data_IF_949930835637
#
_entry.id   IF_949930835637
#
_cell.length_a   1.000
_cell.length_b   1.000
_cell.length_c   1.000
_cell.angle_alpha   90.00
_cell.angle_beta   90.00
_cell.angle_gamma   90.00
#
_symmetry.space_group_name_H-M   'P 1'
#
loop_
_entity.id
_entity.type
_entity.pdbx_description
1 polymer ?
#
# COMPACT_ATOMS: atom_id res chain seq x y z
N UNK A 1 49.53 -41.11 -2.49
CA UNK A 1 49.64 -41.06 -1.17
C UNK A 1 48.87 -40.32 -0.10
N UNK A 2 48.13 -41.04 0.38
CA UNK A 2 47.40 -42.09 1.21
C UNK A 2 46.40 -41.41 1.29
N UNK A 3 45.06 -41.54 1.18
CA UNK A 3 44.25 -42.43 1.93
C UNK A 3 44.14 -41.86 3.36
N UNK A 4 42.62 -41.98 3.55
CA UNK A 4 42.14 -42.00 5.17
C UNK A 4 40.74 -41.94 4.73
N UNK A 5 39.92 -43.02 4.93
CA UNK A 5 38.47 -43.06 4.92
C UNK A 5 38.74 -44.19 6.68
N UNK A 6 37.66 -43.67 7.49
CA UNK A 6 36.83 -44.98 8.09
C UNK A 6 35.19 -44.59 8.26
N UNK A 7 34.53 -45.40 7.51
CA UNK A 7 33.23 -46.07 8.18
C UNK A 7 32.15 -45.57 9.28
N UNK A 8 31.12 -45.61 8.76
CA UNK A 8 30.00 -45.97 9.36
C UNK A 8 29.88 -46.89 11.13
N UNK A 9 28.66 -45.92 11.40
CA UNK A 9 27.70 -46.66 12.67
C UNK A 9 26.66 -46.63 12.50
N UNK A 10 25.59 -47.12 12.09
CA UNK A 10 24.20 -47.46 11.86
C UNK A 10 24.24 -47.59 13.39
N UNK A 11 23.19 -46.76 14.28
CA UNK A 11 22.20 -47.21 15.51
C UNK A 11 21.16 -46.98 15.23
N UNK A 12 20.16 -48.45 15.38
CA UNK A 12 18.86 -48.61 15.12
C UNK A 12 17.94 -48.69 16.75
N UNK A 13 17.49 -47.50 17.20
CA UNK A 13 16.34 -48.01 18.12
C UNK A 13 14.75 -47.43 17.76
N UNK A 14 13.89 -48.34 17.68
CA UNK A 14 12.54 -48.42 17.08
C UNK A 14 12.23 -48.01 18.20
N UNK A 15 10.50 -46.98 18.30
CA UNK A 15 9.41 -47.02 18.79
C UNK A 15 9.04 -47.34 20.21
N UNK A 16 7.77 -47.06 20.79
CA UNK A 16 6.65 -47.76 20.28
C UNK A 16 5.49 -46.73 20.28
N UNK A 17 4.44 -46.93 19.39
CA UNK A 17 3.31 -45.97 19.02
C UNK A 17 2.23 -46.39 20.30
N UNK A 18 1.53 -45.12 20.93
CA UNK A 18 0.24 -45.20 21.60
C UNK A 18 -0.95 -44.85 21.19
N UNK A 19 -1.68 -46.27 20.37
CA UNK A 19 -3.14 -46.14 20.43
C UNK A 19 -3.96 -46.03 21.52
N UNK A 20 -4.79 -44.91 21.07
CA UNK A 20 -5.79 -44.63 22.34
C UNK A 20 -7.37 -44.93 21.77
N UNK A 21 -7.57 -45.71 21.23
CA UNK A 21 -9.46 -45.25 20.70
C UNK A 21 -10.12 -45.71 21.96
N UNK A 22 -10.94 -44.76 21.97
CA UNK A 22 -12.68 -44.77 22.77
C UNK A 22 -13.39 -44.06 21.96
N UNK A 23 -14.62 -44.33 21.11
CA UNK A 23 -15.93 -45.18 21.14
C UNK A 23 -16.99 -44.23 22.12
N UNK A 24 -17.58 -44.33 20.91
CA UNK A 24 -19.41 -44.36 21.33
C UNK A 24 -19.39 -43.26 22.72
N UNK A 25 -20.72 -42.67 22.27
CA UNK A 25 -22.13 -43.16 22.55
C UNK A 25 -23.25 -42.02 21.98
N UNK A 26 -23.96 -42.48 21.27
CA UNK A 26 -25.22 -42.34 20.64
C UNK A 26 -26.30 -42.26 21.51
N UNK A 27 -27.18 -41.30 22.12
CA UNK A 27 -28.40 -41.65 22.62
C UNK A 27 -29.71 -40.63 21.95
N UNK A 28 -30.51 -41.61 21.10
CA UNK A 28 -31.41 -41.33 20.71
C UNK A 28 -32.51 -41.44 21.65
N UNK A 29 -33.52 -40.06 22.32
CA UNK A 29 -34.74 -40.52 23.11
C UNK A 29 -35.61 -39.70 22.28
N UNK A 30 -36.49 -40.39 21.88
CA UNK A 30 -37.99 -40.57 21.24
C UNK A 30 -38.78 -39.99 21.96
N UNK A 31 -39.85 -39.10 20.41
CA UNK A 31 -41.22 -38.92 20.99
C UNK A 31 -42.45 -38.98 21.80
N UNK A 32 -42.82 -37.88 22.11
CA UNK A 32 -44.13 -38.45 23.00
C UNK A 32 -45.05 -37.28 22.74
N UNK A 33 -46.51 -37.61 21.55
CA UNK A 33 -47.09 -37.22 21.11
C UNK A 33 -48.24 -37.11 21.95
N UNK A 34 -49.35 -36.26 22.65
CA UNK A 34 -50.47 -36.48 23.18
C UNK A 34 -50.97 -34.49 22.77
N UNK A 35 -51.77 -34.28 21.95
CA UNK A 35 -52.86 -34.97 21.67
C UNK A 35 -54.07 -33.36 21.79
N UNK A 36 -54.83 -32.59 20.95
CA UNK A 36 -55.77 -32.19 20.88
C UNK A 36 -56.49 -31.07 21.82
N UNK A 37 -57.16 -30.02 21.46
CA UNK A 37 -57.68 -28.79 21.81
C UNK A 37 -57.61 -27.61 21.20
N UNK A 38 -58.31 -27.70 19.84
CA UNK A 38 -58.85 -26.23 18.87
C UNK A 38 -59.65 -25.68 19.79
N UNK A 39 -59.24 -24.43 19.69
CA UNK A 39 -60.22 -22.91 18.67
C UNK A 39 -59.16 -21.78 18.13
N UNK A 40 -60.38 -20.59 18.43
CA UNK A 40 -59.88 -20.13 16.96
C UNK A 40 -59.17 -18.84 16.85
N UNK A 41 -58.47 -19.10 15.24
CA UNK A 41 -57.56 -17.68 15.15
C UNK A 41 -58.05 -16.30 15.55
N UNK A 42 -57.43 -15.67 16.32
CA UNK A 42 -57.39 -14.07 16.08
C UNK A 42 -56.32 -13.68 15.12
N UNK A 43 -56.48 -12.62 14.84
CA UNK A 43 -55.76 -11.83 13.29
C UNK A 43 -54.43 -12.05 13.42
N UNK A 44 -53.82 -12.13 12.94
CA UNK A 44 -51.97 -12.69 12.91
C UNK A 44 -51.10 -10.93 13.01
N UNK A 45 -50.43 -11.02 13.83
CA UNK A 45 -49.67 -9.97 14.10
C UNK A 45 -47.75 -10.21 13.14
N UNK A 46 -48.01 -9.52 12.22
CA UNK A 46 -46.73 -9.94 11.27
C UNK A 46 -45.65 -9.55 12.09
N UNK A 47 -44.29 -10.28 11.92
CA UNK A 47 -43.44 -9.67 12.67
C UNK A 47 -42.61 -8.38 12.34
N UNK A 48 -41.92 -7.42 13.40
CA UNK A 48 -41.85 -6.45 12.68
C UNK A 48 -40.72 -6.30 11.87
N UNK A 49 -40.92 -5.93 10.40
CA UNK A 49 -39.77 -5.43 9.57
C UNK A 49 -38.61 -5.72 9.46
N UNK A 50 -37.48 -6.03 9.28
CA UNK A 50 -36.00 -5.63 10.29
C UNK A 50 -35.65 -4.31 9.09
N UNK A 51 -35.46 -3.48 10.26
CA UNK A 51 -34.80 -2.21 9.71
C UNK A 51 -34.03 -2.13 8.71
N UNK A 52 -34.97 -1.48 7.41
CA UNK A 52 -34.25 -0.61 6.35
C UNK A 52 -32.59 -0.56 6.46
N UNK A 53 -31.52 -1.33 5.61
CA UNK A 53 -30.52 -0.46 5.97
C UNK A 53 -30.75 0.62 4.92
N UNK A 54 -30.37 1.81 5.60
CA UNK A 54 -30.33 3.20 5.05
C UNK A 54 -29.00 2.87 4.21
N UNK A 55 -28.86 3.27 2.80
CA UNK A 55 -27.45 3.08 1.97
C UNK A 55 -27.40 4.63 2.69
N UNK A 56 -26.14 4.58 3.58
CA UNK A 56 -25.60 6.06 3.91
C UNK A 56 -24.89 6.67 2.79
N UNK A 57 -25.37 8.22 2.69
CA UNK A 57 -24.88 8.64 1.50
C UNK A 57 -23.42 8.69 1.88
N UNK A 58 -22.50 8.78 0.41
CA UNK A 58 -21.27 9.02 0.35
C UNK A 58 -20.96 10.47 1.49
N UNK A 59 -19.88 10.14 2.12
CA UNK A 59 -19.37 10.68 3.21
C UNK A 59 -19.47 12.07 1.95
N UNK A 60 -19.97 13.87 2.60
CA UNK A 60 -19.06 14.82 1.69
C UNK A 60 -17.63 15.24 2.19
N UNK A 61 -17.01 14.94 1.29
CA UNK A 61 -15.34 15.25 1.31
C UNK A 61 -15.38 16.20 1.97
N UNK A 62 -14.44 16.23 3.38
CA UNK A 62 -14.49 17.17 4.10
C UNK A 62 -13.51 18.05 3.01
N UNK A 63 -13.99 19.55 3.61
CA UNK A 63 -12.97 20.86 2.83
C UNK A 63 -11.74 20.72 3.25
N UNK A 64 -11.11 20.81 1.66
CA UNK A 64 -9.62 20.96 2.01
C UNK A 64 -8.85 21.72 3.33
N UNK A 65 -7.95 21.40 4.16
CA UNK A 65 -8.02 22.09 4.95
C UNK A 65 -7.23 23.33 4.63
N UNK A 66 -7.38 24.92 4.86
CA UNK A 66 -7.23 25.80 4.87
C UNK A 66 -5.68 25.68 5.53
N UNK A 67 -4.11 25.71 4.51
CA UNK A 67 -3.08 25.86 5.23
C UNK A 67 -2.88 27.71 5.54
N UNK A 68 -3.19 27.73 6.61
CA UNK A 68 -2.60 29.08 7.14
C UNK A 68 -1.31 29.39 7.22
N UNK A 69 -0.61 28.69 7.07
CA UNK A 69 1.33 28.78 6.74
C UNK A 69 1.44 29.27 5.84
N UNK A 70 1.93 30.26 5.80
CA UNK A 70 2.53 31.33 4.74
C UNK A 70 3.58 30.69 3.92
N UNK A 71 4.48 30.02 4.28
CA UNK A 71 5.16 29.21 3.68
C UNK A 71 4.22 27.93 2.80
N UNK A 72 3.96 26.79 3.57
CA UNK A 72 2.74 26.31 2.73
C UNK A 72 2.16 26.76 1.77
N UNK A 73 0.37 27.55 2.15
CA UNK A 73 -0.24 28.31 1.50
C UNK A 73 0.32 28.44 0.21
N UNK A 74 1.62 29.01 -0.88
CA UNK A 74 2.06 28.86 -2.05
C UNK A 74 1.79 27.72 -2.94
N UNK A 75 2.36 26.80 -2.34
CA UNK A 75 3.04 25.23 -3.24
C UNK A 75 1.42 24.89 -3.05
N UNK A 76 0.76 25.06 -2.22
CA UNK A 76 -0.70 24.01 -2.14
C UNK A 76 -1.45 24.79 -3.17
N UNK A 77 -1.97 26.43 -3.45
CA UNK A 77 -2.66 26.29 -4.22
C UNK A 77 -2.84 26.12 -5.57
N UNK A 78 -3.98 26.22 -6.39
CA UNK A 78 -3.66 25.45 -7.67
C UNK A 78 -3.23 26.32 -8.77
N UNK A 79 -2.49 25.56 -9.50
CA UNK A 79 -1.73 26.36 -10.89
C UNK A 79 -1.29 25.51 -11.76
N UNK A 80 -1.54 26.25 -13.30
CA UNK A 80 -1.70 25.18 -14.07
C UNK A 80 -0.30 25.41 -15.38
N UNK A 81 0.58 26.65 -15.12
CA UNK A 81 1.49 26.82 -15.79
C UNK A 81 2.49 25.34 -16.39
N UNK A 82 3.85 25.70 -17.45
CA UNK A 82 4.49 24.82 -17.50
C UNK A 82 5.53 24.89 -16.99
N UNK A 83 6.75 24.28 -17.42
CA UNK A 83 8.27 24.49 -16.65
C UNK A 83 8.61 25.47 -16.60
N UNK A 84 8.83 26.50 -17.30
CA UNK A 84 9.11 28.00 -17.72
C UNK A 84 8.49 29.01 -16.08
N UNK A 85 7.31 28.72 -15.28
CA UNK A 85 6.81 29.04 -14.47
C UNK A 85 6.87 28.09 -13.42
N UNK A 86 7.33 26.92 -13.54
CA UNK A 86 8.10 26.48 -12.65
C UNK A 86 9.25 26.78 -12.09
N UNK A 87 10.09 27.11 -12.94
CA UNK A 87 11.44 27.57 -12.91
C UNK A 87 11.28 28.87 -12.56
N UNK A 88 10.36 29.82 -12.71
CA UNK A 88 10.13 31.10 -12.12
C UNK A 88 9.91 30.64 -10.65
N UNK A 89 8.85 30.16 -10.52
CA UNK A 89 8.49 29.99 -8.86
C UNK A 89 9.44 29.42 -8.22
N UNK A 90 10.59 28.77 -8.46
CA UNK A 90 11.56 27.92 -7.47
C UNK A 90 11.17 26.27 -7.46
N UNK A 91 9.79 25.59 -7.52
CA UNK A 91 9.32 24.76 -7.61
C UNK A 91 8.49 23.58 -7.84
N UNK A 92 8.62 22.20 -8.65
CA UNK A 92 8.15 21.64 -8.95
C UNK A 92 7.19 20.55 -7.90
N UNK A 93 5.90 20.59 -8.26
CA UNK A 93 5.23 19.41 -6.85
C UNK A 93 4.88 18.18 -7.65
N UNK A 94 5.50 17.30 -7.36
CA UNK A 94 5.18 16.14 -7.25
C UNK A 94 4.21 15.19 -6.27
N UNK A 95 3.39 14.69 -6.80
CA UNK A 95 1.94 14.34 -6.28
C UNK A 95 2.90 12.47 -6.33
N UNK A 96 2.52 12.44 -4.83
CA UNK A 96 2.95 10.57 -4.95
C UNK A 96 2.10 9.86 -3.93
N UNK A 97 1.59 9.34 -3.87
CA UNK A 97 0.64 7.85 -2.91
C UNK A 97 1.95 7.73 -1.88
N UNK A 98 1.49 7.62 -0.20
CA UNK A 98 1.95 6.98 0.36
C UNK A 98 2.36 5.45 0.18
N UNK A 99 3.03 4.73 0.20
CA UNK A 99 3.63 3.67 0.07
C UNK A 99 4.59 2.92 0.75
N UNK A 100 5.06 1.97 1.02
CA UNK A 100 5.72 0.75 1.74
C UNK A 100 6.88 0.76 0.61
N UNK A 101 7.20 0.93 -0.70
CA UNK A 101 7.90 0.66 -1.28
C UNK A 101 8.63 2.43 -1.98
N UNK A 102 7.13 2.82 -2.83
CA UNK A 102 7.02 3.72 -3.51
C UNK A 102 7.74 5.30 -3.27
N UNK A 103 7.04 5.96 -1.77
CA UNK A 103 7.23 6.96 -0.79
C UNK A 103 6.79 6.53 0.70
N UNK A 104 7.14 6.69 1.56
CA UNK A 104 7.35 6.94 2.48
C UNK A 104 8.38 7.65 3.73
N UNK A 105 8.31 8.02 5.01
CA UNK A 105 8.81 8.75 5.80
C UNK A 105 9.83 8.03 6.72
N UNK A 106 11.12 8.07 6.47
CA UNK A 106 11.53 7.09 7.33
C UNK A 106 13.10 8.36 8.29
N UNK A 107 12.32 7.71 9.58
CA UNK A 107 13.39 9.06 10.60
C UNK A 107 13.90 10.04 10.17
N UNK A 108 12.43 10.98 9.47
CA UNK A 108 12.69 12.56 9.17
C UNK A 108 12.54 12.38 7.70
N UNK A 109 13.25 11.64 6.85
CA UNK A 109 13.73 11.42 5.52
C UNK A 109 12.57 11.08 4.80
N UNK A 110 12.25 11.44 3.39
CA UNK A 110 11.98 10.63 2.31
C UNK A 110 12.30 9.98 1.71
N UNK A 111 12.23 8.96 1.43
CA UNK A 111 12.89 7.24 1.15
C UNK A 111 11.41 6.58 0.18
N UNK A 112 12.22 5.70 -0.56
CA UNK A 112 11.38 4.83 -1.84
C UNK A 112 11.45 5.34 -3.09
N UNK A 113 11.29 4.75 -3.84
CA UNK A 113 11.54 4.28 -5.20
C UNK A 113 11.26 6.12 -5.81
N UNK A 114 10.09 6.52 -5.66
CA UNK A 114 9.67 7.94 -5.63
C UNK A 114 10.52 8.96 -5.25
N UNK A 115 11.11 8.82 -4.15
CA UNK A 115 11.62 9.87 -3.79
C UNK A 115 12.85 10.11 -4.13
N UNK A 116 13.40 8.60 -4.56
CA UNK A 116 14.88 8.91 -4.86
C UNK A 116 14.68 9.52 -6.41
N UNK A 117 14.24 9.15 -7.04
CA UNK A 117 13.58 9.74 -8.34
C UNK A 117 13.11 10.70 -8.82
N UNK A 118 12.73 11.36 -7.50
CA UNK A 118 12.39 12.88 -7.61
C UNK A 118 13.76 13.76 -7.23
N UNK A 119 14.59 13.28 -6.00
CA UNK A 119 15.93 13.86 -5.50
C UNK A 119 16.62 13.40 -6.85
N UNK A 120 17.35 12.66 -7.62
CA UNK A 120 17.89 12.54 -8.80
C UNK A 120 17.48 13.77 -9.79
N UNK A 121 16.65 13.48 -10.12
CA UNK A 121 15.13 14.76 -11.31
C UNK A 121 15.55 16.09 -10.60
N UNK A 122 15.57 16.22 -9.15
CA UNK A 122 15.66 18.06 -9.14
C UNK A 122 17.12 18.61 -9.18
N UNK A 123 18.50 17.29 -8.81
CA UNK A 123 20.16 17.13 -9.35
C UNK A 123 20.03 17.38 -10.65
N UNK A 124 19.48 16.37 -11.59
CA UNK A 124 20.01 16.95 -12.94
C UNK A 124 19.12 17.93 -13.80
N UNK A 125 18.12 18.53 -13.30
CA UNK A 125 17.28 19.34 -13.43
C UNK A 125 18.28 20.59 -13.14
N UNK A 126 18.36 21.25 -12.28
CA UNK A 126 19.38 21.93 -11.17
C UNK A 126 20.73 22.21 -12.64
N UNK A 127 21.38 20.92 -12.65
CA UNK A 127 22.78 20.66 -13.52
C UNK A 127 22.41 21.30 -14.95
N UNK A 128 21.23 21.28 -14.94
CA UNK A 128 21.07 21.29 -16.80
C UNK A 128 20.68 22.90 -16.79
N UNK A 129 19.97 23.56 -15.74
CA UNK A 129 19.21 24.80 -15.51
C UNK A 129 20.88 25.89 -15.16
N UNK A 130 22.16 25.26 -14.69
CA UNK A 130 22.85 25.95 -14.28
C UNK A 130 22.62 26.50 -13.49
N UNK A 131 21.74 26.39 -12.20
CA UNK A 131 21.39 26.95 -11.36
C UNK A 131 22.41 27.16 -10.13
N UNK A 132 22.88 28.38 -9.69
CA UNK A 132 24.19 28.42 -8.24
C UNK A 132 23.22 28.63 -7.10
N UNK A 133 23.04 29.38 -6.41
CA UNK A 133 22.41 29.46 -5.04
C UNK A 133 21.23 29.36 -5.04
N UNK A 134 19.99 29.70 -6.39
CA UNK A 134 18.57 29.74 -6.31
C UNK A 134 18.14 28.54 -6.71
N UNK A 135 18.32 27.14 -6.31
CA UNK A 135 17.44 25.99 -6.77
C UNK A 135 16.10 25.93 -7.10
N UNK A 136 15.92 24.64 -8.08
CA UNK A 136 14.56 24.69 -8.42
C UNK A 136 14.70 23.34 -7.71
N UNK A 137 13.26 23.03 -6.79
CA UNK A 137 13.14 22.29 -5.55
C UNK A 137 12.22 21.31 -6.23
N UNK A 138 11.84 20.01 -6.07
CA UNK A 138 11.27 18.93 -6.56
C UNK A 138 10.14 18.98 -4.81
N UNK A 139 9.25 19.14 -4.61
CA UNK A 139 8.19 18.61 -3.90
C UNK A 139 7.46 18.00 -3.79
N UNK A 140 7.36 16.90 -3.35
CA UNK A 140 6.92 15.34 -3.23
C UNK A 140 5.73 15.82 -2.21
N UNK A 141 4.56 15.32 -2.78
CA UNK A 141 3.08 16.00 -1.98
C UNK A 141 2.32 14.45 -1.77
N UNK A 142 2.78 14.21 -0.73
CA UNK A 142 1.52 12.56 -0.67
C UNK A 142 0.10 13.07 -0.57
N UNK A 143 -0.54 12.15 -1.61
CA UNK A 143 -2.07 12.01 -2.03
C UNK A 143 -2.65 10.76 -2.08
N UNK A 144 -3.79 10.64 -1.62
CA UNK A 144 -4.41 9.22 -2.16
C UNK A 144 -4.79 8.93 -3.60
N UNK A 145 -3.84 7.61 -4.43
CA UNK A 145 -3.64 7.39 -5.79
C UNK A 145 -4.97 7.82 -6.28
N UNK A 146 -6.54 7.51 -5.87
CA UNK A 146 -7.88 7.88 -6.41
C UNK A 146 -7.47 9.14 -6.67
N UNK A 147 -6.77 10.39 -6.17
CA UNK A 147 -6.39 11.86 -6.28
C UNK A 147 -6.14 12.01 -7.14
N UNK A 148 -4.61 11.11 -7.68
CA UNK A 148 -3.40 11.64 -8.56
C UNK A 148 -4.53 12.62 -9.41
N UNK A 149 -4.60 11.98 -10.40
CA UNK A 149 -5.02 12.48 -11.86
C UNK A 149 -6.01 13.65 -12.06
N UNK A 150 -6.90 13.49 -10.71
CA UNK A 150 -8.07 14.61 -10.35
C UNK A 150 -6.76 15.91 -10.02
N UNK A 151 -6.02 15.76 -9.04
CA UNK A 151 -5.34 16.70 -9.04
C UNK A 151 -4.36 17.39 -9.76
N UNK A 152 -3.38 16.49 -10.73
CA UNK A 152 -2.94 17.37 -11.69
C UNK A 152 -3.33 17.95 -12.34
N UNK A 153 -5.10 17.67 -13.20
CA UNK A 153 -5.86 18.85 -13.96
C UNK A 153 -6.38 19.64 -13.42
N UNK A 154 -6.62 19.88 -12.12
CA UNK A 154 -6.97 20.85 -10.75
C UNK A 154 -5.75 21.98 -11.20
N UNK A 155 -4.49 21.63 -11.16
CA UNK A 155 -3.10 22.08 -10.90
C UNK A 155 -2.46 22.52 -9.33
N UNK A 156 -3.51 21.28 -8.79
CA UNK A 156 -2.53 20.65 -7.21
C UNK A 156 -1.46 20.43 -7.39
N UNK A 157 -1.05 19.49 -8.46
CA UNK A 157 0.26 18.90 -8.87
C UNK A 157 1.01 19.44 -10.05
N UNK A 158 1.93 18.88 -10.51
CA UNK A 158 2.49 19.09 -12.00
C UNK A 158 3.11 18.23 -12.27
N UNK A 159 3.63 16.79 -11.81
CA UNK A 159 3.96 15.85 -11.92
C UNK A 159 3.74 14.71 -10.99
N UNK A 160 3.25 13.46 -11.75
CA UNK A 160 3.00 12.42 -10.15
C UNK A 160 3.61 10.82 -10.87
N UNK A 161 4.50 10.59 -9.78
CA UNK A 161 4.74 9.38 -9.84
C UNK A 161 4.41 8.10 -8.59
N UNK A 162 4.38 6.83 -8.57
CA UNK A 162 3.92 6.25 -8.09
C UNK A 162 3.33 4.59 -8.23
N UNK A 163 4.30 3.95 -9.22
CA UNK A 163 4.17 2.75 -10.14
C UNK A 163 2.73 2.70 -10.97
N UNK A 164 2.57 3.86 -11.86
CA UNK A 164 1.47 4.53 -12.57
C UNK A 164 1.37 3.50 -14.08
N UNK A 165 0.66 2.58 -13.81
CA UNK A 165 -0.03 2.15 -15.32
C UNK A 165 0.12 3.17 -16.48
N UNK A 166 0.43 2.82 -17.32
CA UNK A 166 -0.25 3.50 -18.45
C UNK A 166 -1.26 2.93 -19.56
N UNK A 167 -2.62 3.67 -19.61
CA UNK A 167 -3.80 3.08 -20.00
C UNK A 167 -4.29 4.17 -20.95
N UNK A 168 -5.18 4.15 -22.18
CA UNK A 168 -5.44 4.34 -22.99
C UNK A 168 -6.66 5.46 -22.53
N UNK A 169 -7.49 5.17 -21.19
CA UNK A 169 -8.16 5.53 -20.52
C UNK A 169 -7.51 6.63 -19.67
N UNK A 170 -6.26 6.45 -19.00
CA UNK A 170 -5.61 7.59 -18.04
C UNK A 170 -4.97 8.59 -19.46
N UNK A 171 -4.35 8.02 -20.77
CA UNK A 171 -4.35 9.22 -21.34
C UNK A 171 -5.39 10.20 -21.76
N UNK A 172 -6.31 9.90 -21.14
CA UNK A 172 -7.64 10.53 -22.47
C UNK A 172 -7.77 11.88 -21.27
N UNK A 173 -6.93 11.65 -20.38
CA UNK A 173 -6.90 12.89 -18.69
C UNK A 173 -5.86 13.50 -18.65
N UNK A 174 -4.87 13.26 -18.93
CA UNK A 174 -3.09 13.24 -18.56
C UNK A 174 -2.22 12.90 -20.01
N UNK A 175 -1.20 13.49 -19.33
CA UNK A 175 0.18 12.94 -20.76
C UNK A 175 1.07 12.17 -19.37
N UNK A 176 1.66 11.37 -20.37
CA UNK A 176 2.53 10.46 -19.91
C UNK A 176 4.22 10.27 -20.15
N UNK A 177 5.39 9.97 -19.48
CA UNK A 177 6.88 10.70 -19.64
C UNK A 177 6.76 9.11 -20.83
N UNK A 178 7.81 9.10 -21.49
CA UNK A 178 8.28 7.74 -21.94
C UNK A 178 8.76 6.93 -20.66
N UNK A 179 8.54 5.76 -20.84
CA UNK A 179 8.10 4.55 -20.18
C UNK A 179 9.47 4.54 -19.08
N UNK A 180 9.16 4.47 -18.08
CA UNK A 180 10.14 4.16 -16.97
C UNK A 180 10.56 2.52 -16.64
N UNK A 181 9.53 1.71 -16.83
CA UNK A 181 9.43 0.54 -17.26
C UNK A 181 9.08 -0.08 -17.92
N UNK A 182 8.91 -1.30 -18.89
CA UNK A 182 7.96 -1.86 -19.85
C UNK A 182 7.63 -3.47 -19.87
N UNK A 183 6.95 -4.04 -20.36
CA UNK A 183 6.90 -5.11 -20.02
C UNK A 183 6.17 -5.98 -18.52
N UNK A 184 5.46 -4.74 -17.89
CA UNK A 184 5.12 -5.24 -16.84
C UNK A 184 3.51 -6.25 -17.07
N UNK A 185 3.43 -7.23 -16.26
CA UNK A 185 1.96 -7.99 -16.26
C UNK A 185 1.49 -7.66 -14.58
N UNK A 186 0.64 -8.00 -15.13
CA UNK A 186 -0.47 -7.59 -14.05
C UNK A 186 -1.30 -9.38 -13.67
N UNK A 187 -0.48 -9.94 -12.40
CA UNK A 187 -0.79 -11.33 -11.94
C UNK A 187 -2.02 -11.37 -11.23
N UNK A 188 -2.81 -12.83 -11.25
CA UNK A 188 -3.39 -13.19 -10.13
C UNK A 188 -2.55 -13.46 -8.72
N UNK A 189 -3.20 -12.89 -7.53
CA UNK A 189 -2.28 -13.31 -6.50
C UNK A 189 -3.43 -13.92 -5.15
N UNK A 190 -3.70 -14.90 -5.14
CA UNK A 190 -4.32 -15.54 -4.13
C UNK A 190 -3.78 -15.63 -2.46
N UNK A 191 -4.72 -15.91 -1.39
CA UNK A 191 -4.30 -16.34 -0.22
C UNK A 191 -4.86 -17.75 0.09
N UNK A 192 -4.70 -17.81 1.27
CA UNK A 192 -5.47 -19.20 1.97
C UNK A 192 -6.92 -19.16 1.93
N UNK A 193 -7.53 -18.09 1.42
CA UNK A 193 -9.48 -18.14 1.14
C UNK A 193 -9.33 -18.29 0.00
N UNK A 194 -8.60 -18.10 -1.10
CA UNK A 194 -8.30 -18.43 -2.60
C UNK A 194 -7.33 -19.26 -3.04
N UNK A 195 -7.05 -20.29 -2.41
CA UNK A 195 -5.98 -21.38 -2.88
C UNK A 195 -5.70 -22.10 -3.63
N UNK A 196 -6.98 -22.54 -4.68
CA UNK A 196 -7.31 -23.31 -5.99
C UNK A 196 -7.68 -22.53 -7.21
N UNK A 197 -7.73 -20.97 -6.93
CA UNK A 197 -7.60 -20.68 -8.65
C UNK A 197 -6.15 -21.09 -9.43
N UNK A 198 -6.54 -21.57 -10.72
CA UNK A 198 -6.00 -21.88 -12.08
C UNK A 198 -5.69 -21.30 -13.15
N UNK A 199 -7.30 -20.53 -13.31
CA UNK A 199 -7.98 -20.23 -14.57
C UNK A 199 -9.06 -19.14 -14.33
N UNK A 200 -9.16 -17.79 -15.25
CA UNK A 200 -10.03 -17.09 -15.37
C UNK A 200 -11.35 -17.34 -15.01
N UNK A 201 -11.52 -18.91 -15.46
CA UNK A 201 -12.70 -19.31 -15.25
C UNK A 201 -13.12 -19.61 -13.47
N UNK A 202 -12.28 -20.22 -12.67
CA UNK A 202 -11.96 -20.42 -11.07
C UNK A 202 -11.85 -19.15 -10.51
N UNK A 203 -11.88 -17.72 -11.05
CA UNK A 203 -12.26 -16.12 -10.51
C UNK A 203 -13.84 -16.01 -10.53
N UNK A 204 -14.41 -16.78 -11.78
CA UNK A 204 -15.58 -16.33 -11.93
C UNK A 204 -16.81 -16.30 -10.24
N UNK A 205 -16.11 -17.72 -9.74
CA UNK A 205 -16.57 -18.00 -8.63
C UNK A 205 -16.12 -17.63 -7.16
N UNK A 206 -15.15 -16.31 -7.53
CA UNK A 206 -14.41 -15.80 -6.72
C UNK A 206 -14.29 -14.18 -6.53
N UNK A 207 -14.02 -13.70 -5.08
CA UNK A 207 -14.18 -12.36 -4.93
C UNK A 207 -12.67 -11.70 -5.53
N UNK A 208 -12.67 -11.03 -6.35
CA UNK A 208 -11.29 -9.90 -6.81
C UNK A 208 -11.30 -8.65 -6.29
N UNK A 209 -10.02 -8.53 -5.40
CA UNK A 209 -10.51 -7.12 -4.70
C UNK A 209 -9.12 -5.96 -5.38
N UNK A 210 -9.60 -4.90 -6.14
CA UNK A 210 -9.29 -3.81 -6.29
C UNK A 210 -9.51 -2.77 -6.30
N UNK A 211 -8.25 -1.97 -6.18
CA UNK A 211 -8.62 -0.18 -6.09
C UNK A 211 -9.84 -0.15 -7.06
N UNK A 212 -10.28 0.68 -7.35
CA UNK A 212 -11.37 1.02 -8.24
C UNK A 212 -10.32 2.40 -9.73
N UNK A 213 -9.95 2.98 -8.60
CA UNK A 213 -8.54 3.56 -9.59
C UNK A 213 -7.82 2.96 -10.10
N UNK A 214 -7.46 2.19 -9.60
CA UNK A 214 -6.32 1.03 -10.22
C UNK A 214 -6.02 0.50 -11.99
N UNK A 215 -5.11 0.55 -12.70
CA UNK A 215 -5.27 -0.26 -13.78
C UNK A 215 -5.64 -1.90 -13.87
N UNK A 216 -5.63 -2.58 -12.97
CA UNK A 216 -6.18 -3.47 -12.44
C UNK A 216 -7.80 -3.53 -12.62
N UNK A 217 -8.41 -2.64 -12.01
CA UNK A 217 -9.82 -2.18 -12.45
C UNK A 217 -10.40 -2.38 -13.88
N UNK A 218 -9.68 -1.77 -14.60
CA UNK A 218 -9.53 -1.57 -15.91
C UNK A 218 -9.55 -2.06 -16.81
N UNK A 219 -8.52 -3.25 -16.32
CA UNK A 219 -8.38 -4.19 -17.20
C UNK A 219 -9.34 -5.36 -16.57
N UNK A 220 -9.76 -5.67 -15.75
CA UNK A 220 -10.34 -6.86 -15.33
C UNK A 220 -11.57 -6.51 -15.64
N UNK A 221 -12.36 -5.03 -15.79
CA UNK A 221 -13.52 -4.72 -16.10
C UNK A 221 -13.62 -5.41 -18.47
N UNK A 222 -12.63 -5.13 -18.64
CA UNK A 222 -12.32 -5.59 -20.27
C UNK A 222 -12.13 -7.13 -20.46
N UNK A 223 -11.29 -7.46 -19.29
CA UNK A 223 -11.89 -9.27 -19.28
C UNK A 223 -13.27 -9.17 -19.38
N UNK A 224 -13.96 -9.02 -18.34
CA UNK A 224 -15.45 -8.99 -18.16
C UNK A 224 -15.94 -8.51 -19.17
N UNK A 225 -15.72 -7.83 -19.92
CA UNK A 225 -16.63 -7.18 -21.33
C UNK A 225 -16.34 -8.04 -21.80
N UNK A 226 -15.43 -8.96 -22.22
CA UNK A 226 -15.20 -9.96 -23.04
C UNK A 226 -15.53 -11.79 -22.72
N UNK A 227 -15.58 -11.63 -21.86
CA UNK A 227 -16.03 -13.13 -21.04
C UNK A 227 -17.76 -12.90 -21.25
N UNK A 228 -19.03 -11.61 -21.30
CA UNK A 228 -19.91 -11.59 -21.54
C UNK A 228 -20.30 -11.48 -22.95
N UNK A 229 -19.64 -11.22 -23.54
CA UNK A 229 -20.15 -11.55 -25.66
C UNK A 229 -19.74 -12.42 -25.43
N UNK A 230 -18.84 -13.43 -24.51
CA UNK A 230 -18.77 -14.70 -25.07
C UNK A 230 -19.89 -15.78 -24.04
N UNK A 231 -20.84 -15.11 -23.41
CA UNK A 231 -21.41 -16.18 -22.18
C UNK A 231 -20.77 -16.73 -21.38
N UNK A 232 -20.00 -16.72 -20.39
CA UNK A 232 -19.07 -16.89 -19.88
C UNK A 232 -19.15 -16.40 -18.10
N UNK A 233 -19.16 -16.79 -17.67
CA UNK A 233 -19.23 -16.17 -16.14
C UNK A 233 -18.44 -15.25 -15.89
N UNK A 234 -18.62 -14.19 -15.44
CA UNK A 234 -17.55 -12.85 -15.40
C UNK A 234 -16.83 -12.89 -14.00
N UNK A 235 -15.46 -11.74 -13.81
CA UNK A 235 -14.93 -12.33 -12.66
C UNK A 235 -15.91 -11.42 -11.67
N UNK A 236 -15.73 -11.67 -10.36
CA UNK A 236 -16.56 -11.09 -9.36
C UNK A 236 -15.74 -10.01 -9.13
N UNK A 237 -15.67 -8.79 -9.65
CA UNK A 237 -14.93 -7.14 -8.61
C UNK A 237 -15.68 -7.07 -7.46
N UNK A 238 -14.18 -6.44 -6.90
CA UNK A 238 -14.82 -5.90 -5.35
C UNK A 238 -13.71 -4.53 -5.21
N UNK A 239 -14.46 -3.55 -5.13
CA UNK A 239 -13.63 -2.47 -4.83
C UNK A 239 -13.24 -2.81 -3.45
N UNK A 240 -11.93 -2.71 -3.52
CA UNK A 240 -11.00 -2.48 -2.13
C UNK A 240 -10.86 -0.86 -2.04
N UNK A 241 -10.90 -0.21 -0.63
CA UNK A 241 -10.67 1.23 0.04
C UNK A 241 -9.74 1.83 -1.15
N UNK A 242 -9.83 3.25 -0.99
CA UNK A 242 -8.95 3.81 -1.93
C UNK A 242 -7.99 4.52 -1.22
N UNK A 243 -7.49 4.13 0.11
CA UNK A 243 -6.60 4.70 1.24
C UNK A 243 -5.55 3.15 1.41
N UNK A 244 -5.88 2.32 0.97
CA UNK A 244 -4.97 1.26 0.61
C UNK A 244 -4.62 1.07 -0.29
N UNK A 245 -2.91 0.70 0.08
CA UNK A 245 -1.93 0.45 -0.79
C UNK A 245 -1.99 -0.92 -1.48
N UNK A 246 -1.18 -1.26 -2.61
CA UNK A 246 -1.16 -2.99 -2.98
C UNK A 246 -0.50 -3.93 -2.11
N UNK A 247 0.29 -3.48 -1.27
CA UNK A 247 1.06 -4.16 -0.68
C UNK A 247 -0.02 -4.08 0.83
N UNK A 248 -1.05 -3.63 1.18
CA UNK A 248 -2.00 -3.48 2.07
C UNK A 248 -3.44 -4.48 1.58
N UNK A 249 -3.79 -4.73 0.73
CA UNK A 249 -4.11 -5.55 0.05
C UNK A 249 -4.24 -6.93 -0.23
N UNK A 250 -2.68 -7.22 -0.46
CA UNK A 250 -1.39 -8.26 -0.39
C UNK A 250 -1.41 -8.65 1.25
N UNK A 251 -1.93 -7.95 2.16
CA UNK A 251 -1.51 -8.30 3.61
C UNK A 251 -2.54 -8.82 3.90
N UNK A 252 -3.55 -8.20 3.68
CA UNK A 252 -5.52 -9.07 3.92
C UNK A 252 -5.43 -10.27 3.26
N UNK A 253 -4.68 -10.57 1.92
CA UNK A 253 -5.08 -11.90 0.99
C UNK A 253 -4.09 -12.81 1.73
N UNK A 254 -2.72 -12.38 2.49
CA UNK A 254 -1.99 -13.10 3.09
C UNK A 254 -2.83 -13.81 4.41
N UNK A 255 -3.43 -13.01 5.41
CA UNK A 255 -3.89 -13.04 6.44
C UNK A 255 -5.37 -13.70 6.23
N UNK A 256 -5.72 -14.51 4.66
CA UNK A 256 -6.95 -15.03 4.71
C UNK A 256 -8.63 -14.16 4.41
N UNK A 257 -8.16 -12.62 4.78
CA UNK A 257 -9.57 -11.40 4.84
C UNK A 257 -10.31 -11.38 3.05
N UNK A 258 -9.16 -11.25 2.56
CA UNK A 258 -9.38 -11.82 0.88
C UNK A 258 -8.93 -12.75 0.10
N UNK A 259 -10.02 -13.64 -0.45
CA UNK A 259 -9.72 -14.63 -1.28
C UNK A 259 -8.15 -14.47 -2.54
N UNK A 260 -8.31 -12.89 -3.48
CA UNK A 260 -8.06 -13.32 -4.50
C UNK A 260 -7.64 -11.48 -4.86
N UNK A 261 -6.28 -10.76 -5.35
CA UNK A 261 -6.25 -9.55 -5.87
C UNK A 261 -5.37 -9.64 -7.19
N UNK A 262 -5.24 -8.97 -7.63
CA UNK A 262 -4.13 -8.53 -8.97
C UNK A 262 -3.42 -7.53 -8.69
N UNK A 263 -2.13 -7.47 -9.10
CA UNK A 263 -0.77 -6.61 -8.83
C UNK A 263 0.04 -7.13 -9.81
N UNK A 264 1.32 -5.69 -10.03
CA UNK A 264 2.28 -6.00 -10.78
C UNK A 264 3.20 -7.18 -10.25
N UNK A 265 3.80 -7.60 -11.47
CA UNK A 265 4.71 -8.93 -11.35
C UNK A 265 5.72 -9.11 -10.34
N UNK A 266 6.19 -7.32 -10.33
CA UNK A 266 7.41 -6.73 -9.99
C UNK A 266 7.23 -6.86 -8.32
N UNK A 267 6.06 -6.17 -8.10
CA UNK A 267 5.04 -6.01 -6.77
C UNK A 267 4.98 -7.66 -5.97
N UNK A 268 4.21 -8.45 -6.66
CA UNK A 268 3.90 -9.47 -6.09
C UNK A 268 5.10 -10.49 -6.29
N UNK A 269 6.02 -10.40 -6.66
CA UNK A 269 7.84 -11.46 -6.37
C UNK A 269 8.27 -10.59 -5.35
N UNK A 270 7.99 -9.46 -4.94
CA UNK A 270 8.82 -8.79 -3.85
C UNK A 270 7.83 -8.77 -2.56
N UNK A 271 6.48 -8.88 -2.63
CA UNK A 271 5.88 -9.15 -1.22
C UNK A 271 5.56 -10.37 -1.03
N UNK A 272 5.79 -11.60 -1.84
CA UNK A 272 5.86 -12.79 -1.60
C UNK A 272 6.82 -13.50 -0.59
N UNK A 273 8.01 -12.52 -0.77
CA UNK A 273 9.13 -13.38 0.20
C UNK A 273 8.53 -12.66 1.77
N UNK A 274 7.94 -11.56 1.69
CA UNK A 274 6.70 -11.17 3.11
C UNK A 274 6.02 -11.45 3.88
N UNK A 275 5.19 -12.18 2.63
CA UNK A 275 3.74 -12.71 3.02
C UNK A 275 3.87 -14.03 2.78
N UNK A 276 4.18 -15.06 3.07
CA UNK A 276 4.45 -16.36 3.27
C UNK A 276 3.21 -17.21 2.51
N UNK A 277 1.51 -16.48 2.96
CA UNK A 277 0.61 -17.32 2.92
C UNK A 277 -0.06 -16.63 1.31
N UNK A 278 0.65 -15.80 0.43
CA UNK A 278 0.14 -15.83 -1.41
C UNK A 278 0.93 -16.38 -1.89
N UNK A 279 -0.06 -17.04 -2.60
CA UNK A 279 0.69 -17.71 -3.75
C UNK A 279 0.34 -16.86 -5.15
N UNK A 280 1.40 -16.51 -6.26
CA UNK A 280 1.83 -16.10 -7.55
C UNK A 280 0.81 -16.79 -7.99
N UNK A 281 -0.16 -16.78 -8.82
CA UNK A 281 -0.27 -17.50 -10.24
C UNK A 281 0.27 -16.69 -11.35
N UNK A 282 1.40 -16.80 -11.55
CA UNK A 282 1.83 -16.44 -12.57
C UNK A 282 1.63 -16.35 -14.16
N UNK A 283 1.25 -17.47 -14.32
CA UNK A 283 0.34 -18.08 -15.48
C UNK A 283 -0.69 -17.50 -15.88
N UNK A 284 -1.16 -16.81 -14.83
CA UNK A 284 -2.77 -16.00 -14.67
C UNK A 284 -2.70 -14.57 -14.76
N UNK A 285 -2.36 -14.28 -15.77
CA UNK A 285 -2.21 -12.69 -16.11
C UNK A 285 -3.29 -12.06 -16.21
N UNK A 286 -3.73 -11.25 -16.07
CA UNK A 286 -4.94 -10.06 -16.60
C UNK A 286 -4.91 -8.90 -17.69
N UNK A 287 -3.59 -8.47 -17.66
CA UNK A 287 -3.02 -7.73 -18.56
C UNK A 287 -1.16 -7.98 -18.42
N UNK A 288 -1.21 -7.95 -19.85
CA UNK A 288 0.62 -8.18 -20.77
C UNK A 288 1.39 -7.20 -20.96
N UNK A 289 2.96 -6.90 -20.79
CA UNK A 289 3.25 -5.43 -22.04
C UNK A 289 2.91 -4.13 -21.28
N UNK A 290 2.24 -4.16 -20.19
CA UNK A 290 2.02 -2.66 -19.02
C UNK A 290 3.45 -2.17 -19.11
N UNK A 291 3.28 -0.71 -19.17
CA UNK A 291 4.25 0.27 -19.20
C UNK A 291 4.13 1.45 -18.14
N UNK A 292 4.78 1.56 -16.75
CA UNK A 292 4.80 2.24 -15.84
C UNK A 292 5.79 3.74 -16.25
N UNK A 293 5.01 4.91 -16.29
CA UNK A 293 5.81 5.83 -16.34
C UNK A 293 5.03 6.62 -15.55
N UNK A 294 5.84 8.39 -15.62
CA UNK A 294 5.14 9.74 -14.77
C UNK A 294 4.45 10.07 -15.53
N UNK A 295 2.99 10.97 -14.84
CA UNK A 295 1.98 11.22 -15.40
C UNK A 295 2.59 13.35 -14.82
N UNK A 296 1.83 13.79 -15.95
CA UNK A 296 1.84 15.15 -15.80
C UNK A 296 0.88 15.88 -16.86
N UNK A 297 0.02 17.05 -15.97
CA UNK A 297 -0.93 17.50 -16.95
C UNK A 297 -0.83 18.14 -18.40
N UNK A 298 -1.65 17.28 -19.41
CA UNK A 298 -2.05 18.12 -20.45
C UNK A 298 -1.32 19.18 -20.99
N UNK A 299 -0.82 20.00 -22.03
CA UNK A 299 -0.32 20.59 -22.11
C UNK A 299 1.30 21.37 -21.65
N UNK A 300 1.58 20.13 -20.88
CA UNK A 300 3.05 20.94 -20.27
C UNK A 300 4.37 20.40 -20.93
N UNK A 301 4.22 20.41 -22.44
CA UNK A 301 5.37 20.11 -23.34
C UNK A 301 6.82 20.48 -22.58
N UNK A 302 7.23 21.36 -21.88
CA UNK A 302 8.42 21.93 -21.33
C UNK A 302 8.86 21.09 -20.30
N UNK A 303 7.95 20.31 -19.65
CA UNK A 303 7.78 19.51 -18.50
C UNK A 303 7.78 17.96 -19.20
N UNK A 304 7.66 17.68 -19.68
CA UNK A 304 7.51 16.50 -20.51
C UNK A 304 8.94 16.15 -21.32
N UNK A 305 9.41 17.47 -21.58
CA UNK A 305 10.69 17.18 -22.72
C UNK A 305 11.77 16.56 -21.19
N UNK A 306 11.70 17.74 -20.39
CA UNK A 306 13.20 17.37 -19.14
C UNK A 306 12.96 15.86 -18.61
N UNK A 307 11.01 15.66 -18.10
CA UNK A 307 11.32 14.33 -17.64
C UNK A 307 11.32 12.83 -18.46
N UNK A 308 11.09 13.29 -20.11
CA UNK A 308 11.30 12.70 -20.76
C UNK A 308 13.43 12.14 -21.21
N UNK A 309 13.64 13.18 -21.09
CA UNK A 309 15.23 13.41 -21.38
C UNK A 309 15.67 12.73 -19.75
N UNK A 310 15.17 12.66 -18.70
CA UNK A 310 15.83 12.53 -17.15
C UNK A 310 15.71 10.54 -17.53
N UNK A 311 14.61 10.39 -17.95
CA UNK A 311 13.80 8.73 -18.08
C UNK A 311 14.42 8.03 -19.04
N UNK A 312 15.11 8.56 -20.28
CA UNK A 312 16.19 7.93 -21.05
C UNK A 312 17.69 7.59 -20.33
N UNK A 313 17.97 8.17 -19.31
CA UNK A 313 19.37 7.79 -18.89
C UNK A 313 19.06 7.26 -17.29
N UNK A 314 17.63 7.07 -16.54
CA UNK A 314 17.31 6.67 -15.25
C UNK A 314 16.18 5.78 -15.57
N UNK A 315 15.68 4.99 -16.86
CA UNK A 315 14.65 3.86 -16.71
C UNK A 315 15.19 2.62 -16.29
N UNK A 316 14.43 1.54 -16.04
CA UNK A 316 14.93 0.00 -15.78
C UNK A 316 16.01 -0.18 -16.89
N UNK A 317 17.22 -0.76 -16.41
CA UNK A 317 18.22 -1.12 -17.44
C UNK A 317 19.31 -0.31 -17.09
N UNK A 318 19.13 0.76 -15.99
CA UNK A 318 20.36 1.73 -16.24
C UNK A 318 20.70 0.94 -14.86
N UNK A 319 22.05 1.96 -14.42
CA UNK A 319 22.52 1.59 -13.12
C UNK A 319 21.80 1.69 -12.03
N UNK A 320 21.34 3.20 -12.83
CA UNK A 320 20.93 4.13 -11.05
C UNK A 320 19.48 3.09 -10.62
N UNK A 321 18.43 3.43 -11.86
CA UNK A 321 17.33 2.87 -11.47
C UNK A 321 17.44 1.08 -11.25
N UNK A 322 18.06 0.07 -11.31
CA UNK A 322 18.53 -0.96 -10.81
C UNK A 322 19.12 -0.85 -9.76
N UNK A 323 20.07 -0.01 -9.44
CA UNK A 323 20.12 0.09 -7.93
C UNK A 323 19.29 0.43 -6.81
N UNK A 324 18.12 1.54 -7.17
CA UNK A 324 17.12 1.76 -6.90
C UNK A 324 16.38 1.02 -6.41
N UNK A 325 15.47 0.08 -7.74
CA UNK A 325 14.93 -1.10 -7.11
C UNK A 325 15.32 -2.05 -6.82
N UNK A 326 16.64 -2.43 -6.88
CA UNK A 326 17.34 -3.42 -6.09
C UNK A 326 17.22 -2.97 -4.24
N UNK A 327 17.21 -1.66 -3.82
CA UNK A 327 16.97 -1.22 -2.47
C UNK A 327 15.63 -1.37 -2.04
N UNK A 328 14.48 -1.20 -3.33
CA UNK A 328 13.20 -1.15 -2.48
C UNK A 328 12.60 -2.62 -3.17
N UNK A 329 12.69 -2.96 -3.87
CA UNK A 329 12.03 -4.07 -4.42
C UNK A 329 12.85 -5.40 -4.77
N UNK A 330 14.36 -5.56 -3.74
CA UNK A 330 14.74 -6.89 -3.78
C UNK A 330 15.30 -7.07 -2.08
N UNK A 331 15.71 -5.83 -1.45
CA UNK A 331 15.87 -6.27 -0.29
C UNK A 331 14.37 -6.37 0.94
N UNK A 332 14.25 -7.19 1.50
CA UNK A 332 12.84 -7.28 2.19
C UNK A 332 13.68 -6.32 3.99
N UNK A 333 14.88 -6.92 3.82
CA UNK A 333 15.35 -6.44 5.29
C UNK A 333 14.27 -5.66 6.41
N UNK A 334 14.49 -4.01 5.60
CA UNK A 334 13.81 -3.18 6.23
C UNK A 334 12.78 -3.23 6.11
N UNK A 335 11.64 -4.01 5.67
CA UNK A 335 9.80 -4.18 5.76
C UNK A 335 9.97 -5.74 6.97
N UNK A 336 11.16 -6.73 6.92
CA UNK A 336 10.96 -7.66 7.93
C UNK A 336 11.63 -7.17 9.54
N UNK A 337 12.15 -6.30 9.38
CA UNK A 337 12.58 -5.60 10.87
C UNK A 337 11.26 -5.07 11.32
N UNK A 338 10.60 -4.41 10.49
CA UNK A 338 9.63 -3.59 10.88
C UNK A 338 8.46 -4.16 12.24
N UNK A 339 8.33 -5.09 11.07
CA UNK A 339 7.58 -6.01 11.61
C UNK A 339 8.51 -6.88 12.64
N UNK A 340 9.37 -6.99 13.24
CA UNK A 340 9.86 -7.96 14.03
C UNK A 340 9.26 -8.09 15.35
N UNK A 341 8.95 -9.33 15.85
CA UNK A 341 8.13 -9.50 17.26
C UNK A 341 8.75 -8.45 17.99
N UNK A 342 10.16 -8.40 18.40
CA UNK A 342 10.75 -7.34 19.39
C UNK A 342 10.25 -5.72 18.91
N UNK A 343 10.42 -5.15 17.75
CA UNK A 343 9.39 -4.09 17.25
C UNK A 343 8.09 -4.22 18.14
N UNK A 344 7.38 -5.02 18.15
CA UNK A 344 6.03 -5.11 18.27
C UNK A 344 5.98 -5.17 19.54
N UNK A 345 6.92 -6.19 20.16
CA UNK A 345 7.27 -6.35 21.79
C UNK A 345 7.32 -4.51 22.58
N UNK A 346 7.51 -4.13 21.37
CA UNK A 346 8.07 -2.50 21.93
C UNK A 346 7.09 -1.74 21.53
N UNK A 347 6.62 -1.69 20.75
CA UNK A 347 5.56 -1.35 20.96
C UNK A 347 4.10 -1.34 22.20
N UNK A 348 3.81 -2.86 21.85
CA UNK A 348 2.76 -3.29 23.10
C UNK A 348 3.20 -2.85 24.47
N UNK A 349 4.46 -2.86 24.51
CA UNK A 349 4.85 -2.30 26.10
C UNK A 349 4.56 -0.91 26.27
N UNK A 350 4.37 0.08 25.00
CA UNK A 350 4.62 1.45 25.43
C UNK A 350 2.93 1.99 24.94
N UNK A 351 2.40 0.79 24.20
CA UNK A 351 0.72 1.21 23.76
C UNK A 351 -0.31 1.85 24.78
N UNK A 352 -0.30 1.37 26.35
CA UNK A 352 -0.98 1.52 27.49
C UNK A 352 -0.73 2.83 28.26
N UNK A 353 0.55 3.38 27.79
CA UNK A 353 1.42 5.16 28.09
C UNK A 353 0.70 6.10 27.06
N UNK A 354 0.88 5.62 26.11
CA UNK A 354 0.36 6.73 24.54
C UNK A 354 -1.43 6.64 24.64
N UNK A 355 -1.71 5.81 24.61
CA UNK A 355 -3.29 5.65 24.85
C UNK A 355 -3.43 6.85 26.38
N UNK A 356 -2.67 6.40 27.81
CA UNK A 356 -3.09 7.28 28.70
C UNK A 356 -3.39 8.49 28.57
N UNK A 357 -1.83 8.90 28.26
CA UNK A 357 -1.49 10.39 28.24
C UNK A 357 -2.24 11.22 26.92
N UNK A 358 -2.36 10.65 25.95
CA UNK A 358 -2.72 11.17 24.24
C UNK A 358 -4.34 11.58 24.86
N UNK A 359 -5.00 10.58 25.33
CA UNK A 359 -6.44 10.99 25.94
C UNK A 359 -6.61 11.82 27.11
N UNK A 360 -5.12 12.11 27.88
CA UNK A 360 -5.19 13.13 28.86
C UNK A 360 -5.24 14.48 28.02
N UNK A 361 -4.55 14.80 27.00
CA UNK A 361 -4.32 16.07 26.54
C UNK A 361 -5.04 16.39 25.09
N UNK A 362 -6.14 14.77 25.05
CA UNK A 362 -7.01 15.28 23.39
C UNK A 362 -6.21 15.34 22.20
N UNK A 363 -5.09 13.89 22.25
CA UNK A 363 -4.22 13.97 21.26
C UNK A 363 -4.31 12.83 20.74
N UNK A 364 -4.41 12.06 19.02
CA UNK A 364 -4.57 11.13 19.13
C UNK A 364 -3.27 10.75 19.15
N UNK A 365 -3.58 9.38 20.08
CA UNK A 365 -2.51 8.01 20.63
C UNK A 365 -1.66 7.63 19.81
N UNK A 366 -2.18 7.08 18.04
CA UNK A 366 -1.35 6.60 17.67
C UNK A 366 -0.40 7.60 16.79
N UNK A 367 -0.73 9.03 16.70
CA UNK A 367 -0.12 9.87 16.06
C UNK A 367 1.13 9.91 16.93
N UNK A 368 0.90 9.91 18.02
CA UNK A 368 2.16 10.20 19.58
C UNK A 368 3.08 8.65 19.28
N UNK A 369 2.47 7.62 19.04
CA UNK A 369 3.15 6.55 19.20
C UNK A 369 3.75 6.52 17.96
N UNK A 370 3.31 7.06 16.50
CA UNK A 370 4.17 6.74 15.21
C UNK A 370 5.34 8.32 15.41
N UNK A 371 5.20 9.55 15.94
CA UNK A 371 6.31 10.00 16.06
C UNK A 371 7.38 9.16 17.22
N UNK A 372 7.11 8.97 18.68
CA UNK A 372 7.96 8.08 19.05
C UNK A 372 8.38 7.02 18.49
N UNK A 373 8.29 6.50 17.38
CA UNK A 373 8.60 5.15 16.68
C UNK A 373 10.20 5.89 15.64
N UNK A 374 9.33 7.03 14.95
CA UNK A 374 10.45 8.19 14.43
C UNK A 374 11.82 8.73 15.12
N UNK A 375 11.10 9.06 16.37
CA UNK A 375 12.12 9.57 17.13
C UNK A 375 13.52 9.30 18.19
N UNK A 376 12.99 7.36 18.56
CA UNK A 376 13.65 6.56 18.98
C UNK A 376 13.65 5.21 18.72
N UNK A 377 12.87 5.20 17.93
CA UNK A 377 12.01 3.14 17.91
C UNK A 377 11.51 2.75 18.75
N UNK A 378 10.22 3.24 19.60
CA UNK A 378 9.99 3.11 20.87
C UNK A 378 11.51 2.62 21.38
N UNK A 379 12.40 3.50 22.01
CA UNK A 379 13.79 2.81 22.52
C UNK A 379 13.48 3.84 23.74
N UNK A 380 12.96 3.68 25.33
CA UNK A 380 13.28 5.26 26.23
C UNK A 380 15.13 4.83 26.63
N UNK A 381 15.94 3.89 26.25
CA UNK A 381 17.26 4.22 26.42
C UNK A 381 18.11 4.70 25.28
N UNK A 382 17.80 5.37 24.65
CA UNK A 382 17.87 5.92 23.23
C UNK A 382 18.41 7.70 23.94
N UNK A 383 19.41 8.03 23.15
CA UNK A 383 20.20 9.26 23.78
C UNK A 383 20.35 10.04 22.55
N UNK A 384 20.61 11.25 22.05
CA UNK A 384 20.85 11.89 20.73
C UNK A 384 22.46 12.72 21.53
N UNK A 385 22.87 12.77 20.17
CA UNK A 385 24.52 13.04 19.88
C UNK A 385 24.30 15.01 21.04
N UNK A 386 22.77 15.56 20.67
CA UNK A 386 22.65 16.91 21.32
C UNK A 386 21.93 16.77 22.68
N UNK A 387 21.91 15.58 23.37
CA UNK A 387 21.43 15.70 24.80
C UNK A 387 20.05 15.00 24.86
N UNK A 388 19.21 14.58 23.77
CA UNK A 388 17.34 14.44 24.06
C UNK A 388 17.61 13.12 24.62
N UNK A 389 16.46 12.65 25.10
CA UNK A 389 16.44 11.75 26.01
C UNK A 389 14.89 10.99 25.68
N UNK A 390 15.15 9.57 25.71
CA UNK A 390 13.94 8.52 25.89
C UNK A 390 13.02 7.99 24.81
N UNK A 391 12.29 7.82 24.60
CA UNK A 391 10.91 7.55 23.68
C UNK A 391 10.76 8.48 22.59
N UNK A 392 10.49 9.64 23.33
CA UNK A 392 10.21 11.50 22.99
C UNK A 392 11.38 11.96 22.21
N UNK A 393 12.49 11.94 22.58
CA UNK A 393 13.85 12.36 22.21
C UNK A 393 13.82 14.01 22.61
N UNK A 394 13.13 14.16 24.21
CA UNK A 394 12.98 15.34 24.61
C UNK A 394 14.17 15.86 25.40
N UNK A 395 14.89 17.40 25.32
CA UNK A 395 15.55 18.09 26.04
C UNK A 395 15.24 18.11 27.19
N UNK A 396 16.28 17.79 28.42
CA UNK A 396 16.05 17.99 30.15
C UNK A 396 15.86 19.28 30.42
N UNK A 397 16.35 19.98 29.55
CA UNK A 397 15.95 21.66 29.43
C UNK A 397 14.47 22.00 29.33
N UNK A 398 14.24 21.52 27.89
CA UNK A 398 12.39 21.24 27.71
C UNK A 398 11.66 20.68 28.97
N UNK A 399 11.77 19.39 29.27
CA UNK A 399 11.15 19.03 30.48
C UNK A 399 11.00 19.42 31.51
N UNK A 400 12.05 20.26 32.10
CA UNK A 400 11.73 20.79 33.52
C UNK A 400 11.51 22.17 33.07
N UNK A 401 11.08 22.83 32.17
CA UNK A 401 10.33 24.45 32.02
C UNK A 401 9.10 23.93 32.15
N UNK A 402 8.48 22.89 31.96
CA UNK A 402 6.92 22.44 32.24
C UNK A 402 6.82 22.09 34.02
N UNK A 403 7.18 22.13 34.53
CA UNK A 403 7.68 22.24 36.28
C UNK A 403 7.36 23.29 36.82
N UNK A 404 7.64 24.71 36.21
CA UNK A 404 7.10 26.00 37.19
C UNK A 404 6.36 26.37 36.58
N UNK A 405 5.49 26.27 35.71
CA UNK A 405 4.38 27.03 35.17
C UNK A 405 3.41 26.28 35.48
#
# INVERSE_FOLDING_TARGET
MADYHPTRKNDNRRTPAILLQSACTAALVMLLVFGCGGSPAGPGEQPPAAPATETAAPAAEAPAPDFEDPAIAPIMRPWTGDLDGMVKRRYIRALVPYSKTYFFIDRGDQRGIAAEMLREFEKVLNQKLRTRALKVHVVAIPVRRDQLFQYLIEGRGDLALGNLTVTPERQKLVDFSDPAMTGVQEVVVTGPAGSDVRSLDDLASREVWVRASSSYWEHLQAVNAERRKARQPEVMLRAADEQLEDEDILEMVNAGLLPATVVDNHLATFWAQIYPDIRLNEDLTVNTGGSIAAAFRKGSPGLAKEVNAFVKTHKMGTLFANTVFQRYLKDTRRIKNSTNERELKKFNATIALFQKYAGQYEFDWLMIAAQAYQESGLDQGVRSPVGAIGIMQVMPTTARSREEN
#
